data_IF_511993683748
#
_entry.id   IF_511993683748
#
_cell.length_a   1.000
_cell.length_b   1.000
_cell.length_c   1.000
_cell.angle_alpha   90.00
_cell.angle_beta   90.00
_cell.angle_gamma   90.00
#
_symmetry.space_group_name_H-M   'P 1'
#
loop_
_entity.id
_entity.type
_entity.pdbx_description
1 polymer ?
#
# COMPACT_ATOMS: atom_id res chain seq x y z
N UNK A 1 -8.36 2.97 2.69
CA UNK A 1 -9.26 2.33 3.66
C UNK A 1 -9.07 2.66 4.87
N UNK A 2 -7.61 2.90 5.38
CA UNK A 2 -7.22 2.73 6.98
C UNK A 2 -7.71 4.55 7.24
N UNK A 3 -7.16 5.40 6.38
CA UNK A 3 -7.67 6.88 7.04
C UNK A 3 -8.85 7.18 6.64
N UNK A 4 -9.67 6.76 5.65
CA UNK A 4 -11.07 7.33 5.56
C UNK A 4 -12.04 5.93 5.82
N UNK A 5 -12.47 4.92 5.48
CA UNK A 5 -13.51 4.39 6.22
C UNK A 5 -13.59 3.87 7.77
N UNK A 6 -12.25 3.26 7.81
CA UNK A 6 -12.18 3.03 9.36
C UNK A 6 -12.53 4.12 10.22
N UNK A 7 -11.83 5.12 10.05
CA UNK A 7 -12.01 6.58 10.77
C UNK A 7 -13.56 7.15 10.70
N UNK A 8 -14.08 7.07 9.49
CA UNK A 8 -15.60 7.39 9.66
C UNK A 8 -16.57 6.55 10.24
N UNK A 9 -16.41 4.87 10.50
CA UNK A 9 -16.84 4.05 10.56
C UNK A 9 -16.38 4.27 12.34
N UNK A 10 -14.98 4.41 13.33
CA UNK A 10 -14.87 4.33 14.11
C UNK A 10 -14.65 2.76 14.72
N UNK A 11 -13.69 2.54 13.61
CA UNK A 11 -14.00 0.76 13.74
C UNK A 11 -12.22 0.51 13.74
N UNK A 12 -11.80 -0.39 14.35
CA UNK A 12 -10.45 -0.99 14.34
C UNK A 12 -10.15 -1.52 12.83
N UNK A 13 -8.56 -1.03 12.43
CA UNK A 13 -8.30 -1.53 10.66
C UNK A 13 -7.17 -2.40 10.82
N UNK A 14 -7.25 -3.40 10.28
CA UNK A 14 -6.52 -4.32 10.27
C UNK A 14 -6.36 -4.50 8.82
N UNK A 15 -4.64 -4.84 8.02
CA UNK A 15 -4.31 -5.17 6.89
C UNK A 15 -3.87 -6.84 6.36
N UNK A 16 -4.34 -7.58 5.99
CA UNK A 16 -3.88 -8.62 5.79
C UNK A 16 -3.40 -8.86 4.14
N UNK A 17 -2.32 -9.32 3.43
CA UNK A 17 -1.63 -9.05 2.44
C UNK A 17 -1.73 -11.18 1.88
N UNK A 18 -3.01 -11.18 0.81
CA UNK A 18 -3.03 -12.84 0.25
C UNK A 18 -2.52 -12.86 -0.56
N UNK A 19 -1.20 -12.37 -1.32
CA UNK A 19 -0.41 -12.58 -2.50
C UNK A 19 1.22 -12.99 -1.44
N UNK A 20 1.04 -13.32 -0.18
CA UNK A 20 1.74 -14.32 0.45
C UNK A 20 1.32 -15.21 1.14
N UNK A 21 -0.04 -16.12 1.01
CA UNK A 21 -0.50 -16.49 1.70
C UNK A 21 0.04 -17.77 0.79
N UNK A 22 0.28 -19.10 1.90
CA UNK A 22 0.59 -20.36 1.23
C UNK A 22 0.20 -21.57 1.63
N UNK A 23 -0.95 -20.99 2.58
CA UNK A 23 -1.55 -22.04 2.71
C UNK A 23 -3.24 -21.87 3.57
N UNK A 24 -3.74 -22.50 3.78
CA UNK A 24 -5.23 -22.32 4.60
C UNK A 24 -4.71 -22.05 5.85
N UNK A 25 -3.85 -22.73 6.98
CA UNK A 25 -3.17 -22.12 8.19
C UNK A 25 -2.66 -20.94 8.45
N UNK A 26 -2.51 -20.01 7.37
CA UNK A 26 -2.26 -18.49 7.74
C UNK A 26 -3.82 -17.86 8.14
N UNK A 27 -4.64 -18.36 7.75
CA UNK A 27 -6.11 -17.83 8.38
C UNK A 27 -6.68 -18.30 9.40
N UNK A 28 -6.62 -19.97 9.42
CA UNK A 28 -7.45 -20.66 10.46
C UNK A 28 -6.27 -21.45 11.15
N UNK A 29 -5.05 -20.86 11.59
CA UNK A 29 -3.86 -21.39 12.12
C UNK A 29 -3.91 -22.96 12.00
N UNK A 30 -2.86 -23.39 13.10
CA UNK A 30 -2.77 -24.87 13.12
C UNK A 30 -3.32 -25.84 14.29
N UNK A 31 -3.65 -27.04 14.50
CA UNK A 31 -3.54 -27.47 15.52
C UNK A 31 -3.09 -27.79 16.00
N UNK A 32 -3.51 -27.86 17.80
CA UNK A 32 -2.75 -27.08 19.15
C UNK A 32 -1.91 -28.36 19.35
N UNK A 33 -2.10 -29.80 18.65
CA UNK A 33 -1.19 -31.11 19.00
C UNK A 33 -0.23 -31.05 18.31
N UNK A 34 0.38 -30.20 17.60
CA UNK A 34 1.66 -29.63 16.47
C UNK A 34 2.41 -28.84 17.44
N UNK A 35 3.98 -29.26 17.38
CA UNK A 35 5.01 -28.43 18.37
C UNK A 35 5.02 -27.22 17.25
N UNK A 36 4.98 -26.11 18.12
CA UNK A 36 5.29 -24.72 17.44
C UNK A 36 3.75 -24.09 16.66
N UNK A 37 2.76 -25.05 16.71
CA UNK A 37 1.54 -24.45 16.60
C UNK A 37 1.42 -23.00 17.19
N UNK A 38 0.69 -22.12 16.39
CA UNK A 38 0.15 -20.77 16.48
C UNK A 38 -1.40 -20.84 16.06
N UNK A 39 -2.35 -20.05 16.38
CA UNK A 39 -3.57 -19.30 15.93
C UNK A 39 -3.25 -18.67 14.29
N UNK A 40 -4.24 -18.04 13.68
CA UNK A 40 -4.46 -17.94 12.86
C UNK A 40 -4.67 -16.28 12.76
N UNK A 41 -4.04 -16.05 11.37
CA UNK A 41 -4.43 -14.44 11.08
C UNK A 41 -5.61 -13.57 11.44
N UNK A 42 -6.88 -14.01 11.12
CA UNK A 42 -8.22 -13.97 11.73
C UNK A 42 -7.91 -13.62 13.35
N UNK A 43 -7.90 -14.72 13.72
CA UNK A 43 -7.71 -14.52 15.51
C UNK A 43 -6.66 -13.49 15.77
N UNK A 44 -5.83 -13.35 15.39
CA UNK A 44 -4.72 -12.75 15.68
C UNK A 44 -5.18 -10.84 15.32
N UNK A 45 -5.60 -10.63 14.51
CA UNK A 45 -6.66 -9.51 13.90
C UNK A 45 -7.33 -9.59 15.72
N UNK A 46 -8.56 -10.45 15.71
CA UNK A 46 -9.52 -10.17 16.76
C UNK A 46 -8.92 -9.95 18.21
N UNK A 47 -7.48 -10.26 18.30
CA UNK A 47 -6.79 -10.11 19.59
C UNK A 47 -5.90 -9.25 19.89
N UNK A 48 -5.66 -8.60 18.76
CA UNK A 48 -4.82 -7.01 18.19
C UNK A 48 -5.71 -5.88 18.78
N UNK A 49 -7.26 -6.24 17.58
CA UNK A 49 -8.01 -5.55 17.80
C UNK A 49 -8.89 -5.12 18.99
N UNK A 50 -8.83 -5.95 20.14
CA UNK A 50 -9.68 -6.01 21.06
C UNK A 50 -11.23 -6.45 20.72
N UNK A 51 -11.15 -6.57 20.17
CA UNK A 51 -13.33 -6.05 19.58
C UNK A 51 -13.61 -6.96 18.46
N UNK A 52 -14.37 -7.50 18.08
CA UNK A 52 -15.31 -8.73 17.38
C UNK A 52 -15.89 -8.25 15.90
N UNK A 53 -15.69 -6.77 16.26
CA UNK A 53 -16.36 -5.79 14.73
C UNK A 53 -15.09 -5.19 13.90
N UNK A 54 -13.95 -5.53 13.90
CA UNK A 54 -13.01 -4.82 13.22
C UNK A 54 -13.05 -4.79 11.47
N UNK A 55 -12.59 -4.03 11.13
CA UNK A 55 -12.53 -3.57 9.72
C UNK A 55 -11.37 -4.40 9.37
N UNK A 56 -11.29 -6.04 8.58
CA UNK A 56 -10.51 -6.39 7.62
C UNK A 56 -9.80 -6.03 6.63
N UNK A 57 -9.19 -5.58 5.97
CA UNK A 57 -9.03 -5.46 4.67
C UNK A 57 -7.94 -6.38 4.21
N UNK A 58 -8.13 -7.14 3.00
CA UNK A 58 -7.40 -8.15 2.29
C UNK A 58 -7.07 -7.84 1.46
N UNK A 59 -5.44 -7.22 1.18
CA UNK A 59 -5.01 -6.96 -0.18
C UNK A 59 -4.65 -7.99 -1.26
N UNK A 60 -4.44 -7.80 -2.87
CA UNK A 60 -4.29 -8.85 -3.65
C UNK A 60 -4.84 -10.16 -3.89
N UNK A 61 -5.82 -9.85 -3.61
CA UNK A 61 -7.11 -11.32 -3.66
C UNK A 61 -6.85 -11.64 -5.26
N UNK A 62 -6.21 -11.53 -6.13
CA UNK A 62 -6.39 -11.68 -7.34
C UNK A 62 -4.63 -12.98 -7.50
N UNK A 63 -3.94 -12.96 -6.35
CA UNK A 63 -2.17 -13.17 -6.06
C UNK A 63 -2.58 -14.84 -5.31
N UNK A 64 -3.73 -15.44 -5.15
CA UNK A 64 -3.77 -16.24 -4.58
C UNK A 64 -3.16 -17.11 -5.75
N UNK A 65 -2.88 -18.61 -5.40
CA UNK A 65 -2.34 -19.35 -6.08
C UNK A 65 -3.46 -20.22 -7.13
N UNK A 66 -3.59 -20.68 -8.04
CA UNK A 66 -4.81 -21.61 -8.69
C UNK A 66 -4.20 -23.37 -8.07
N UNK A 67 -3.53 -23.55 -7.07
CA UNK A 67 -3.21 -24.12 -6.41
C UNK A 67 -4.09 -25.00 -5.37
N UNK A 68 -4.56 -26.31 -5.41
CA UNK A 68 -5.23 -26.65 -4.43
C UNK A 68 -5.25 -26.06 -2.73
N UNK A 69 -3.94 -25.53 -2.94
CA UNK A 69 -3.46 -24.77 -1.62
C UNK A 69 -4.46 -23.55 -1.37
N UNK A 70 -4.50 -22.54 -2.75
CA UNK A 70 -5.21 -21.71 -2.88
C UNK A 70 -6.43 -21.22 -2.89
N UNK A 71 -7.17 -22.71 -3.40
CA UNK A 71 -8.80 -23.36 -2.99
C UNK A 71 -9.30 -23.19 -1.69
N UNK A 72 -8.58 -23.87 -1.10
CA UNK A 72 -8.42 -23.86 -0.01
C UNK A 72 -8.65 -22.39 1.07
N UNK A 73 -7.69 -21.78 0.71
CA UNK A 73 -7.99 -20.44 0.97
C UNK A 73 -8.95 -19.55 0.34
N UNK A 74 -9.03 -19.80 -0.68
CA UNK A 74 -10.48 -19.57 -1.17
C UNK A 74 -11.97 -19.73 -0.41
N UNK A 75 -11.23 -20.75 -0.21
CA UNK A 75 -13.06 -21.39 0.55
C UNK A 75 -12.93 -21.04 1.90
N UNK A 76 -12.07 -20.18 2.72
CA UNK A 76 -12.10 -19.67 3.91
C UNK A 76 -12.51 -18.63 3.54
N UNK A 77 -12.06 -17.42 2.61
CA UNK A 77 -12.80 -16.32 3.00
C UNK A 77 -14.18 -16.79 1.99
N UNK A 78 -14.50 -17.48 1.31
CA UNK A 78 -15.74 -17.79 1.05
C UNK A 78 -16.96 -17.94 2.37
N UNK A 79 -16.20 -18.60 3.68
CA UNK A 79 -16.94 -19.10 4.59
C UNK A 79 -16.88 -16.96 5.49
N UNK A 80 -15.80 -16.79 5.34
CA UNK A 80 -15.82 -15.58 6.09
C UNK A 80 -16.70 -14.67 5.62
N UNK A 81 -16.95 -14.64 4.18
CA UNK A 81 -18.19 -13.72 3.85
C UNK A 81 -19.39 -14.30 3.59
N UNK A 82 -19.54 -15.30 4.02
CA UNK A 82 -21.24 -15.99 3.83
C UNK A 82 -21.96 -15.41 5.80
N UNK A 83 -22.82 -14.87 5.33
CA UNK A 83 -23.75 -14.06 6.70
C UNK A 83 -24.25 -15.27 7.28
N UNK A 84 -24.37 -16.57 6.52
CA UNK A 84 -24.88 -17.44 7.58
C UNK A 84 -23.98 -18.71 7.93
N UNK A 85 -22.68 -17.90 8.32
CA UNK A 85 -21.94 -18.97 8.57
C UNK A 85 -20.57 -18.31 9.65
N UNK A 86 -20.61 -17.11 8.35
CA UNK A 86 -19.41 -16.48 9.73
C UNK A 86 -19.96 -16.08 10.84
N UNK A 87 -21.13 -16.24 11.45
CA UNK A 87 -21.26 -16.68 13.38
C UNK A 87 -20.19 -17.62 14.03
N UNK A 88 -19.82 -18.35 13.06
CA UNK A 88 -19.61 -19.41 13.20
C UNK A 88 -17.98 -20.16 13.31
N UNK A 89 -17.01 -19.23 12.56
CA UNK A 89 -15.35 -19.02 12.30
C UNK A 89 -14.84 -19.90 13.21
N UNK A 90 -14.47 -21.22 12.95
CA UNK A 90 -13.30 -21.88 13.58
C UNK A 90 -12.17 -21.83 13.16
N UNK A 91 -11.18 -21.58 14.16
CA UNK A 91 -9.72 -21.71 14.07
C UNK A 91 -9.15 -22.72 14.20
N UNK A 92 -8.47 -23.38 14.36
CA UNK A 92 -8.11 -24.88 13.87
C UNK A 92 -7.06 -24.68 15.40
N UNK A 93 -6.40 -23.90 15.90
CA UNK A 93 -5.56 -24.02 16.82
C UNK A 93 -6.35 -23.57 18.65
N UNK A 94 -7.76 -23.24 17.90
CA UNK A 94 -8.69 -23.18 19.05
C UNK A 94 -9.96 -23.67 18.99
N UNK A 95 -9.90 -25.51 18.82
CA UNK A 95 -10.16 -25.76 17.94
C UNK A 95 -12.14 -26.37 18.84
N UNK A 96 -12.16 -25.82 19.78
CA UNK A 96 -13.85 -25.77 20.62
C UNK A 96 -14.13 -24.57 20.83
N UNK A 97 -13.68 -23.62 20.17
CA UNK A 97 -13.84 -21.98 20.28
C UNK A 97 -14.73 -21.23 18.96
N UNK A 98 -15.73 -21.22 18.88
CA UNK A 98 -16.25 -20.32 17.81
C UNK A 98 -16.51 -19.12 17.86
N UNK A 99 -15.79 -18.44 16.95
CA UNK A 99 -15.59 -16.66 16.19
C UNK A 99 -16.78 -16.38 15.53
N UNK A 100 -17.42 -15.20 16.65
CA UNK A 100 -18.70 -14.89 15.73
C UNK A 100 -18.08 -13.65 14.91
N UNK A 101 -17.89 -13.21 13.63
CA UNK A 101 -17.49 -12.36 13.15
C UNK A 101 -18.32 -12.21 11.90
N UNK A 102 -19.72 -12.18 12.39
CA UNK A 102 -20.87 -11.77 11.40
C UNK A 102 -20.73 -9.88 11.83
N UNK A 103 -20.28 -9.26 12.71
CA UNK A 103 -20.58 -7.99 13.21
C UNK A 103 -18.57 -7.63 12.10
N UNK A 104 -18.05 -8.22 11.35
CA UNK A 104 -16.61 -7.95 11.23
C UNK A 104 -16.86 -7.35 9.54
N UNK A 105 -16.31 -5.97 9.17
CA UNK A 105 -15.94 -5.90 8.14
C UNK A 105 -15.44 -6.25 7.18
N UNK A 106 -15.40 -6.47 5.92
CA UNK A 106 -14.19 -7.60 4.85
C UNK A 106 -14.27 -6.45 3.64
N UNK A 107 -12.95 -6.35 3.36
CA UNK A 107 -13.13 -5.56 2.64
C UNK A 107 -11.76 -5.97 1.45
N UNK A 108 -11.61 -6.28 0.34
CA UNK A 108 -10.70 -6.52 -0.67
C UNK A 108 -10.54 -5.99 -1.53
N UNK A 109 -9.17 -6.34 -2.00
CA UNK A 109 -8.56 -5.26 -3.06
C UNK A 109 -7.91 -6.44 -4.28
N UNK A 110 -8.32 -6.28 -5.41
CA UNK A 110 -8.06 -7.00 -7.03
C UNK A 110 -7.62 -6.16 -8.16
N UNK A 111 -6.82 -6.41 -8.74
CA UNK A 111 -6.03 -6.00 -10.14
C UNK A 111 -7.03 -6.27 -11.14
N UNK A 112 -6.99 -7.76 -11.19
CA UNK A 112 -7.33 -9.21 -12.38
C UNK A 112 -8.64 -9.32 -11.46
N UNK A 113 -9.83 -9.14 -11.77
CA UNK A 113 -11.31 -10.22 -11.66
C UNK A 113 -11.08 -11.77 -12.18
N UNK A 114 -10.50 -12.01 -13.53
CA UNK A 114 -10.25 -13.12 -14.08
C UNK A 114 -10.14 -14.32 -13.21
N UNK A 115 -8.64 -13.81 -12.09
CA UNK A 115 -8.57 -14.60 -11.31
C UNK A 115 -9.21 -14.78 -9.83
N UNK A 116 -9.87 -14.79 -9.53
CA UNK A 116 -11.08 -14.55 -8.25
C UNK A 116 -12.30 -15.93 -8.66
N UNK A 117 -12.26 -16.78 -7.82
CA UNK A 117 -12.88 -17.73 -7.36
C UNK A 117 -14.70 -17.11 -7.88
N UNK A 118 -15.15 -17.73 -8.64
CA UNK A 118 -16.29 -17.05 -8.90
C UNK A 118 -17.46 -17.05 -7.93
N UNK A 119 -17.02 -18.36 -6.96
CA UNK A 119 -18.31 -18.72 -5.93
C UNK A 119 -17.74 -17.20 -5.06
N UNK A 120 -16.73 -17.35 -4.44
CA UNK A 120 -16.06 -16.04 -3.60
C UNK A 120 -16.85 -14.51 -4.14
N UNK A 121 -16.35 -14.58 -5.57
CA UNK A 121 -17.15 -13.88 -6.26
C UNK A 121 -18.51 -12.59 -6.26
N UNK A 122 -19.17 -13.72 -6.63
CA UNK A 122 -20.91 -13.48 -6.48
C UNK A 122 -21.14 -13.24 -4.97
N UNK A 123 -20.22 -13.35 -3.68
CA UNK A 123 -20.00 -12.75 -2.32
C UNK A 123 -20.29 -11.45 -2.57
N UNK A 124 -19.07 -10.64 -2.93
CA UNK A 124 -18.92 -9.60 -3.19
C UNK A 124 -19.17 -8.63 -4.06
N UNK A 125 -19.93 -7.61 -3.18
CA UNK A 125 -20.41 -6.11 -3.64
C UNK A 125 -18.94 -5.53 -4.01
N UNK A 126 -19.17 -5.31 -5.79
CA UNK A 126 -17.87 -4.56 -6.34
C UNK A 126 -17.90 -3.16 -6.04
N UNK A 127 -16.93 -2.10 -6.04
CA UNK A 127 -16.73 -0.95 -6.53
C UNK A 127 -15.39 -0.92 -7.09
N UNK A 128 -15.74 -0.37 -8.28
CA UNK A 128 -14.35 -0.13 -9.21
C UNK A 128 -13.92 1.24 -8.95
N UNK A 129 -12.83 1.38 -8.85
CA UNK A 129 -12.01 2.68 -8.61
C UNK A 129 -11.32 2.75 -9.76
N UNK A 130 -11.31 3.82 -10.27
CA UNK A 130 -11.21 4.64 -11.82
C UNK A 130 -9.56 5.11 -11.60
N UNK A 131 -8.86 5.43 -12.35
CA UNK A 131 -7.56 6.04 -12.33
C UNK A 131 -7.95 7.58 -11.92
N UNK A 132 -6.62 8.29 -12.10
CA UNK A 132 -6.49 9.93 -11.99
C UNK A 132 -6.27 10.81 -12.63
N UNK A 133 -7.05 11.67 -13.48
CA UNK A 133 -6.27 12.27 -14.76
C UNK A 133 -5.50 13.22 -13.99
N UNK A 134 -4.63 14.22 -15.13
CA UNK A 134 -3.13 14.77 -14.40
C UNK A 134 -3.50 15.66 -13.10
N UNK A 135 -4.97 16.49 -13.90
CA UNK A 135 -5.76 17.51 -12.89
C UNK A 135 -5.58 16.84 -11.44
N UNK A 136 -6.35 15.91 -11.41
CA UNK A 136 -6.53 15.45 -9.97
C UNK A 136 -5.60 15.04 -9.23
N UNK A 137 -4.44 14.43 -9.89
CA UNK A 137 -3.00 14.21 -9.81
C UNK A 137 -2.57 15.30 -9.22
N UNK A 138 -2.75 16.61 -9.72
CA UNK A 138 -1.84 17.77 -9.34
C UNK A 138 -2.25 18.15 -7.78
N UNK A 139 -4.01 17.97 -7.69
CA UNK A 139 -4.22 18.46 -6.16
C UNK A 139 -3.83 17.52 -4.83
N UNK A 140 -4.07 15.97 -5.89
CA UNK A 140 -3.88 14.93 -4.69
C UNK A 140 -2.17 15.16 -4.08
N UNK A 141 -0.93 15.58 -4.91
CA UNK A 141 -0.03 15.99 -5.09
C UNK A 141 -0.02 16.89 -3.91
N UNK A 142 -0.37 18.10 -3.84
CA UNK A 142 -0.54 19.66 -3.51
C UNK A 142 -0.75 19.55 -1.94
N UNK A 143 -2.34 18.89 -1.99
CA UNK A 143 -2.69 18.99 -0.58
C UNK A 143 -2.57 17.48 0.53
N UNK A 144 -2.28 16.70 -0.60
CA UNK A 144 -1.46 15.34 0.71
C UNK A 144 -0.36 14.69 0.40
N UNK A 145 0.51 14.74 -0.54
CA UNK A 145 1.78 13.57 -0.82
C UNK A 145 2.37 14.82 -0.34
N UNK A 146 2.63 16.47 -0.88
CA UNK A 146 3.74 17.02 -0.57
C UNK A 146 3.65 17.21 0.75
N UNK A 147 2.71 17.77 1.76
CA UNK A 147 2.83 18.08 3.12
C UNK A 147 3.35 16.77 3.74
N UNK A 148 2.89 15.54 3.49
CA UNK A 148 3.63 14.19 4.03
C UNK A 148 4.67 14.17 3.78
N UNK A 149 5.25 14.29 2.99
CA UNK A 149 6.80 13.73 2.22
C UNK A 149 7.49 14.94 2.89
N UNK A 150 7.08 16.18 3.20
CA UNK A 150 7.53 17.55 3.67
C UNK A 150 8.12 16.96 5.31
N UNK A 151 7.07 17.01 5.99
CA UNK A 151 6.83 16.04 7.38
C UNK A 151 7.76 15.42 7.87
N UNK A 152 8.03 14.08 6.63
CA UNK A 152 8.75 13.07 7.21
C UNK A 152 10.43 13.71 6.48
N UNK A 153 10.76 14.34 5.94
CA UNK A 153 12.41 14.88 5.69
C UNK A 153 12.97 16.19 6.01
N UNK A 154 11.81 16.92 7.11
CA UNK A 154 11.91 18.19 8.25
C UNK A 154 12.23 19.39 7.57
N UNK A 155 10.71 19.68 6.53
CA UNK A 155 10.96 20.73 5.95
C UNK A 155 10.06 21.51 6.18
N UNK A 156 10.40 22.96 6.35
CA UNK A 156 9.14 23.94 7.23
C UNK A 156 8.27 24.14 5.51
N UNK A 157 7.38 24.45 5.90
CA UNK A 157 5.58 25.29 5.07
C UNK A 157 6.90 26.30 4.38
N UNK A 158 6.89 26.09 3.01
CA UNK A 158 7.12 27.28 2.47
C UNK A 158 8.59 27.44 1.57
N UNK A 159 9.37 26.29 2.32
CA UNK A 159 10.65 26.40 2.42
C UNK A 159 11.23 25.73 0.62
N UNK A 160 10.41 24.75 -0.03
CA UNK A 160 10.30 23.71 -0.92
C UNK A 160 8.90 24.55 -1.90
N UNK A 161 8.77 24.88 -2.80
CA UNK A 161 8.20 25.38 -3.94
C UNK A 161 8.31 24.48 -4.71
N UNK A 162 7.12 23.34 -5.08
CA UNK A 162 6.64 23.06 -6.53
C UNK A 162 5.80 23.16 -7.24
N UNK A 163 5.82 24.05 -8.50
CA UNK A 163 4.80 25.06 -8.99
C UNK A 163 3.67 23.64 -10.10
N UNK A 164 2.57 23.82 -9.75
CA UNK A 164 1.40 22.90 -10.17
C UNK A 164 2.25 22.44 -12.21
N UNK A 165 2.43 23.08 -12.63
CA UNK A 165 2.96 22.77 -13.86
C UNK A 165 4.40 22.12 -14.07
N UNK A 166 5.06 22.00 -13.17
CA UNK A 166 6.24 20.91 -12.59
C UNK A 166 5.78 19.75 -11.85
N UNK A 167 4.07 19.52 -11.35
CA UNK A 167 4.02 18.59 -10.95
C UNK A 167 2.99 17.93 -12.77
N UNK A 168 3.02 18.80 -13.12
CA UNK A 168 2.01 17.87 -14.76
C UNK A 168 3.51 17.45 -15.16
N UNK A 169 4.12 17.88 -15.35
CA UNK A 169 5.49 17.53 -15.62
C UNK A 169 6.09 15.93 -15.72
N UNK A 170 6.08 16.09 -14.36
CA UNK A 170 6.62 14.58 -13.61
C UNK A 170 5.47 13.81 -13.81
N UNK A 171 4.24 14.12 -13.72
CA UNK A 171 3.08 13.38 -14.28
C UNK A 171 3.46 12.68 -15.77
N UNK A 172 3.39 13.62 -16.77
CA UNK A 172 3.51 13.35 -18.04
C UNK A 172 4.80 12.71 -18.09
N UNK A 173 6.15 13.03 -17.80
CA UNK A 173 6.99 12.49 -18.49
C UNK A 173 8.03 11.00 -17.43
N UNK A 174 7.32 11.40 -16.23
CA UNK A 174 8.03 10.08 -15.41
C UNK A 174 7.23 9.16 -14.73
N UNK A 175 5.96 9.00 -14.59
CA UNK A 175 4.81 8.02 -14.23
C UNK A 175 4.15 7.14 -15.44
N UNK A 176 4.98 7.07 -16.22
CA UNK A 176 4.60 6.10 -17.28
C UNK A 176 3.11 5.79 -17.48
N UNK A 177 2.54 6.61 -17.87
CA UNK A 177 1.24 6.98 -18.19
C UNK A 177 0.52 6.20 -16.65
N UNK A 178 0.82 5.71 -15.94
CA UNK A 178 0.60 5.24 -14.16
C UNK A 178 -0.91 6.12 -14.55
N UNK A 179 -2.11 4.84 -13.77
CA UNK A 179 -3.54 5.71 -13.67
C UNK A 179 -3.51 6.00 -12.26
N UNK A 180 -2.05 5.72 -11.51
CA UNK A 180 -2.94 5.60 -10.07
C UNK A 180 -1.40 7.10 -9.49
N UNK A 181 -1.15 7.02 -8.35
CA UNK A 181 0.09 8.44 -8.06
C UNK A 181 1.38 7.46 -7.42
N UNK A 182 0.97 6.17 -7.83
CA UNK A 182 2.33 5.51 -6.84
C UNK A 182 3.63 6.26 -7.20
N UNK A 183 3.77 6.20 -8.57
CA UNK A 183 5.01 6.80 -9.36
C UNK A 183 5.24 8.01 -9.64
N UNK A 184 4.14 8.80 -9.15
CA UNK A 184 4.11 10.05 -8.51
C UNK A 184 4.54 10.54 -7.02
N UNK A 185 4.23 9.54 -6.73
CA UNK A 185 4.56 10.03 -4.93
C UNK A 185 6.11 9.65 -4.38
N UNK A 186 6.59 8.54 -5.19
CA UNK A 186 8.22 8.21 -5.63
C UNK A 186 8.51 9.10 -5.86
N UNK A 187 8.54 9.53 -7.27
CA UNK A 187 9.41 10.74 -7.99
C UNK A 187 9.29 11.65 -7.17
N UNK A 188 8.36 12.50 -6.20
CA UNK A 188 8.33 13.31 -5.32
C UNK A 188 9.13 13.08 -4.17
N UNK A 189 8.75 12.30 -3.38
CA UNK A 189 10.04 11.62 -2.17
C UNK A 189 11.60 11.80 -3.09
N UNK A 190 12.12 10.91 -3.88
CA UNK A 190 13.00 11.11 -4.55
C UNK A 190 13.64 12.72 -4.53
N UNK A 191 12.90 13.93 -5.16
CA UNK A 191 13.06 15.32 -5.13
C UNK A 191 13.20 15.91 -3.88
N UNK A 192 12.53 15.38 -3.15
CA UNK A 192 12.73 16.06 -1.43
C UNK A 192 13.56 15.42 -0.64
N UNK A 193 13.95 14.06 -0.79
CA UNK A 193 15.60 13.14 -0.54
C UNK A 193 16.69 13.33 -1.05
N UNK A 194 17.25 14.02 -2.27
CA UNK A 194 17.96 14.78 -2.88
C UNK A 194 17.92 16.38 -2.63
N UNK A 195 16.84 16.94 -2.69
CA UNK A 195 17.12 18.37 -2.22
C UNK A 195 17.65 18.44 -0.45
N UNK A 196 17.21 17.56 0.52
CA UNK A 196 17.64 17.74 1.89
C UNK A 196 19.23 17.26 1.51
N UNK A 197 19.58 16.01 0.94
CA UNK A 197 21.03 15.77 0.76
C UNK A 197 21.68 16.66 0.42
N UNK A 198 21.45 17.25 -0.71
CA UNK A 198 22.27 18.84 -0.86
C UNK A 198 22.44 19.81 -0.04
N UNK A 199 21.24 20.42 0.89
CA UNK A 199 20.97 21.03 1.64
C UNK A 199 22.07 20.96 2.56
N UNK A 200 22.43 19.56 3.17
CA UNK A 200 23.13 18.95 4.50
C UNK A 200 24.89 18.79 4.23
N UNK A 201 24.96 18.46 2.98
CA UNK A 201 26.29 18.83 2.19
C UNK A 201 27.08 20.07 2.35
N UNK A 202 28.63 19.50 3.12
CA UNK A 202 29.40 20.45 2.65
C UNK A 202 29.81 21.04 1.61
N UNK A 203 30.16 22.56 1.07
CA UNK A 203 30.99 22.68 0.20
C UNK A 203 32.17 22.00 -0.19
N UNK A 204 32.49 21.61 -1.48
CA UNK A 204 33.09 20.80 -1.83
C UNK A 204 33.29 19.11 -1.47
N UNK A 205 32.36 18.18 -1.04
CA UNK A 205 32.13 17.41 -0.66
C UNK A 205 31.83 16.52 -2.26
N UNK A 206 32.73 15.78 -2.46
CA UNK A 206 33.12 14.47 -3.91
C UNK A 206 32.19 14.00 -3.40
N UNK A 207 31.02 13.60 -3.31
CA UNK A 207 29.96 12.05 -3.39
C UNK A 207 28.76 12.25 -4.63
N UNK A 208 28.69 13.53 -5.44
CA UNK A 208 28.75 13.79 -7.11
C UNK A 208 29.58 14.50 -7.78
N UNK A 209 29.87 13.78 -9.11
CA UNK A 209 30.20 15.22 -10.23
C UNK A 209 30.14 16.25 -10.17
N UNK A 210 31.01 17.39 -10.02
CA UNK A 210 31.04 18.92 -9.59
C UNK A 210 29.95 19.41 -10.54
N UNK A 211 29.31 18.98 -11.56
CA UNK A 211 28.38 19.57 -12.57
C UNK A 211 26.82 19.09 -11.66
N UNK A 212 26.79 17.98 -11.05
CA UNK A 212 25.37 17.94 -10.49
C UNK A 212 24.66 18.57 -9.15
N UNK A 213 25.80 19.15 -8.59
CA UNK A 213 25.76 19.92 -7.83
C UNK A 213 24.58 21.30 -7.67
N UNK A 214 23.30 21.26 -7.03
CA UNK A 214 22.54 21.97 -6.35
C UNK A 214 22.92 22.46 -5.27
N UNK A 215 22.75 24.08 -5.52
CA UNK A 215 22.81 25.38 -4.44
C UNK A 215 21.55 25.03 -3.97
N UNK A 216 21.24 24.46 -2.88
CA UNK A 216 19.79 25.06 -2.03
C UNK A 216 19.26 25.93 -1.28
N UNK A 217 18.36 27.35 -1.63
CA UNK A 217 18.70 28.36 -0.87
C UNK A 217 17.28 28.60 -0.51
N UNK A 218 16.44 29.05 0.67
CA UNK A 218 15.54 28.86 0.75
C UNK A 218 14.78 30.02 0.44
N UNK A 219 13.51 30.72 -0.04
CA UNK A 219 12.57 29.44 -0.64
C UNK A 219 12.94 28.90 -2.45
N UNK A 220 12.99 27.70 -2.23
CA UNK A 220 13.70 27.05 -2.96
C UNK A 220 12.56 26.37 -4.25
N UNK A 221 12.74 26.71 -5.91
CA UNK A 221 11.41 26.71 -6.32
C UNK A 221 11.96 25.88 -7.51
N UNK A 222 11.35 24.23 -7.38
CA UNK A 222 11.59 23.46 -8.08
C UNK A 222 11.05 23.76 -9.83
N UNK A 223 12.16 23.43 -10.47
CA UNK A 223 11.58 24.07 -11.83
C UNK A 223 11.66 22.41 -12.71
N UNK A 224 10.70 22.43 -14.01
CA UNK A 224 11.24 21.21 -14.58
C UNK A 224 12.52 20.73 -14.87
N UNK A 225 13.64 21.70 -15.43
CA UNK A 225 15.13 21.65 -15.37
C UNK A 225 15.60 20.88 -14.18
N UNK A 226 15.21 21.25 -13.18
CA UNK A 226 15.68 20.91 -11.66
C UNK A 226 15.51 19.22 -11.49
N UNK A 227 13.68 19.04 -12.05
CA UNK A 227 13.02 17.63 -12.03
C UNK A 227 13.95 16.89 -13.02
N UNK A 228 14.31 17.08 -14.44
CA UNK A 228 15.17 16.48 -15.24
C UNK A 228 16.45 15.85 -15.08
N UNK A 229 17.17 16.92 -13.91
CA UNK A 229 18.44 17.05 -13.14
C UNK A 229 18.31 15.82 -12.04
N UNK A 230 17.61 16.23 -11.24
CA UNK A 230 17.41 15.20 -10.09
C UNK A 230 16.88 13.49 -10.38
N UNK A 231 16.10 13.52 -11.03
CA UNK A 231 15.60 12.04 -11.61
C UNK A 231 15.84 11.70 -13.02
N UNK A 232 17.16 11.63 -13.03
CA UNK A 232 17.54 10.83 -14.65
C UNK A 232 16.46 10.07 -15.02
N UNK A 233 15.93 9.93 -16.35
CA UNK A 233 15.45 8.96 -16.51
C UNK A 233 15.73 7.63 -16.69
N UNK A 234 15.86 6.59 -15.83
CA UNK A 234 16.65 5.49 -16.38
C UNK A 234 16.44 5.24 -17.79
N UNK A 235 17.22 5.47 -18.48
CA UNK A 235 16.94 4.37 -20.28
C UNK A 235 17.23 3.00 -19.56
N UNK A 236 15.98 2.18 -19.79
CA UNK A 236 15.70 1.16 -19.70
C UNK A 236 16.95 -0.06 -19.94
N UNK A 237 17.51 -0.31 -18.67
CA UNK A 237 18.71 -1.23 -18.12
C UNK A 237 17.95 -1.49 -17.16
N UNK A 238 18.14 -2.90 -17.36
CA UNK A 238 17.62 -3.53 -15.80
C UNK A 238 18.66 -3.62 -15.04
N UNK A 239 17.89 -3.00 -13.78
CA UNK A 239 18.69 -3.04 -12.22
C UNK A 239 17.99 -4.19 -11.69
N UNK A 240 19.25 -4.72 -11.33
CA UNK A 240 18.72 -6.33 -10.67
C UNK A 240 18.42 -5.85 -9.74
N UNK A 241 17.17 -6.77 -9.48
CA UNK A 241 16.28 -6.83 -8.18
C UNK A 241 16.70 -7.57 -7.16
N UNK A 242 17.53 -6.46 -6.10
CA UNK A 242 18.44 -7.29 -4.72
C UNK A 242 19.25 -6.23 -4.17
N UNK A 243 19.01 -5.03 -4.25
CA UNK A 243 20.21 -4.20 -3.30
C UNK A 243 18.87 -3.21 -2.28
N UNK A 244 17.96 -3.76 -1.59
CA UNK A 244 17.95 -3.21 -0.16
C UNK A 244 17.54 -4.68 1.03
N UNK A 245 18.47 -4.56 1.23
CA UNK A 245 17.77 -5.66 2.49
C UNK A 245 18.06 -4.50 3.29
#
# INVERSE_FOLDING_TARGET
IKEGVSKILNRPFAFLALGGATDASFLEGHSYTYEGSTWGKIVDILIKCKCMNPLIYFDELDKISETPKGEEIAGILTHLTDTTQNDKFHDKYFSSIDFNLSRAMFIFSYNDESKINPILKNRLYKITAGGYETKQKCVIARDYLIPKIRENVNFEKGQIIIPDETICHICETLTDKEKGVRNLKRALEIIYTKLNLYRLMKEGSSLFNKEETIKVEFPFTVTKQIVDKLIKKTESNTVPFGMYM
#
